data_IF_221012522534
#
_entry.id   IF_221012522534
#
_cell.length_a   1.000
_cell.length_b   1.000
_cell.length_c   1.000
_cell.angle_alpha   90.00
_cell.angle_beta   90.00
_cell.angle_gamma   90.00
#
_symmetry.space_group_name_H-M   'P 1'
#
loop_
_entity.id
_entity.type
_entity.pdbx_description
1 polymer ?
#
# COMPACT_ATOMS: atom_id res chain seq x y z
N UNK A 1 -11.32 -22.49 -35.04
CA UNK A 1 -12.09 -21.36 -35.07
C UNK A 1 -12.05 -20.79 -33.72
N UNK A 2 -10.60 -19.82 -33.34
CA UNK A 2 -10.79 -19.13 -32.24
C UNK A 2 -11.53 -18.46 -31.96
N UNK A 3 -12.42 -18.38 -30.47
CA UNK A 3 -13.41 -18.12 -30.07
C UNK A 3 -13.16 -16.23 -29.75
N UNK A 4 -13.24 -15.65 -30.36
CA UNK A 4 -12.91 -14.27 -30.11
C UNK A 4 -13.71 -13.20 -29.18
N UNK A 5 -13.47 -13.71 -28.22
CA UNK A 5 -13.76 -13.28 -26.50
C UNK A 5 -14.56 -11.62 -27.23
N UNK A 6 -15.52 -11.10 -27.20
CA UNK A 6 -15.99 -9.48 -27.20
C UNK A 6 -15.63 -8.93 -26.01
N UNK A 7 -14.97 -8.00 -25.54
CA UNK A 7 -14.63 -8.06 -25.06
C UNK A 7 -15.87 -6.24 -24.41
N UNK A 8 -16.88 -5.80 -25.22
CA UNK A 8 -18.18 -5.10 -25.12
C UNK A 8 -19.46 -6.10 -25.11
N UNK A 9 -19.63 -7.47 -25.02
CA UNK A 9 -20.75 -8.02 -24.38
C UNK A 9 -21.46 -7.37 -23.17
N UNK A 10 -22.17 -7.04 -22.94
CA UNK A 10 -22.86 -6.65 -21.64
C UNK A 10 -22.64 -7.55 -20.80
N UNK A 11 -22.38 -8.07 -19.82
CA UNK A 11 -22.08 -9.27 -18.56
C UNK A 11 -23.63 -9.19 -18.37
N UNK A 12 -24.17 -10.26 -19.29
CA UNK A 12 -25.61 -10.75 -19.43
C UNK A 12 -25.28 -12.27 -18.42
N UNK A 13 -24.94 -12.29 -17.35
CA UNK A 13 -24.95 -13.44 -16.83
C UNK A 13 -24.88 -13.11 -15.44
N UNK A 14 -25.99 -13.27 -14.30
CA UNK A 14 -26.02 -12.43 -12.77
C UNK A 14 -24.92 -13.17 -12.37
N UNK A 15 -24.49 -12.31 -11.61
CA UNK A 15 -22.68 -12.29 -10.83
C UNK A 15 -23.07 -14.02 -9.72
N UNK A 16 -22.52 -14.84 -10.36
CA UNK A 16 -22.75 -16.29 -9.56
C UNK A 16 -22.86 -16.01 -7.79
N UNK A 17 -23.80 -16.37 -6.97
CA UNK A 17 -23.97 -16.39 -5.77
C UNK A 17 -21.79 -16.62 -4.93
N UNK A 18 -21.61 -17.31 -5.99
CA UNK A 18 -20.06 -18.41 -5.52
C UNK A 18 -19.24 -16.73 -5.52
N UNK A 19 -19.44 -16.39 -6.46
CA UNK A 19 -18.41 -14.79 -6.64
C UNK A 19 -18.90 -13.77 -5.62
N UNK A 20 -19.80 -13.44 -5.34
CA UNK A 20 -20.74 -12.53 -4.31
C UNK A 20 -19.77 -12.79 -2.99
N UNK A 21 -19.49 -13.92 -2.69
CA UNK A 21 -19.73 -14.29 -1.49
C UNK A 21 -17.64 -14.89 -1.29
N UNK A 22 -17.76 -14.74 -2.11
CA UNK A 22 -15.92 -14.74 -2.24
C UNK A 22 -15.75 -13.38 -2.19
N UNK A 23 -15.81 -12.19 -3.12
CA UNK A 23 -15.55 -10.66 -3.10
C UNK A 23 -16.18 -10.22 -1.16
N UNK A 24 -17.69 -10.64 -1.01
CA UNK A 24 -17.84 -10.14 0.67
C UNK A 24 -16.93 -10.77 1.43
N UNK A 25 -16.24 -11.96 1.25
CA UNK A 25 -14.76 -12.39 2.48
C UNK A 25 -13.49 -11.40 2.04
N UNK A 26 -13.06 -11.12 1.09
CA UNK A 26 -12.07 -10.21 0.50
C UNK A 26 -12.39 -9.42 1.16
N UNK A 27 -13.15 -8.65 0.81
CA UNK A 27 -13.75 -6.85 1.18
C UNK A 27 -13.95 -6.92 2.89
N UNK A 28 -14.42 -7.95 3.49
CA UNK A 28 -14.30 -7.76 4.91
C UNK A 28 -12.72 -8.06 5.38
N UNK A 29 -11.58 -8.98 5.16
CA UNK A 29 -10.37 -8.71 5.28
C UNK A 29 -9.23 -7.43 5.02
N UNK A 30 -10.05 -7.05 3.60
CA UNK A 30 -9.56 -5.95 3.48
C UNK A 30 -9.99 -4.61 4.50
N UNK A 31 -11.11 -4.60 4.30
CA UNK A 31 -11.69 -3.41 5.91
C UNK A 31 -11.27 -3.43 7.12
N UNK A 32 -10.87 -5.14 7.56
CA UNK A 32 -10.37 -4.93 8.64
C UNK A 32 -8.77 -4.90 9.25
N UNK A 33 -8.08 -4.82 7.74
CA UNK A 33 -6.53 -4.90 7.75
C UNK A 33 -6.30 -3.35 7.71
N UNK A 34 -7.53 -2.49 7.01
CA UNK A 34 -7.44 -0.55 6.61
C UNK A 34 -7.99 -0.12 7.99
N UNK A 35 -9.12 -0.53 8.81
CA UNK A 35 -8.75 -0.33 9.73
C UNK A 35 -7.80 -0.84 11.09
N UNK A 36 -7.41 -1.68 10.71
CA UNK A 36 -6.03 -1.72 11.44
C UNK A 36 -4.84 -0.72 11.43
N UNK A 37 -4.57 -0.58 9.87
CA UNK A 37 -3.66 0.16 9.49
C UNK A 37 -4.01 1.93 10.19
N UNK A 38 -5.18 1.93 9.97
CA UNK A 38 -5.19 3.65 10.08
C UNK A 38 -5.24 3.98 12.23
N UNK A 39 -5.62 2.82 12.89
CA UNK A 39 -5.76 2.29 14.38
C UNK A 39 -4.03 3.02 14.28
N UNK A 40 -2.87 2.11 13.67
CA UNK A 40 -1.83 1.87 14.27
C UNK A 40 -1.07 3.36 14.03
N UNK A 41 -1.43 4.17 12.45
CA UNK A 41 -0.95 5.42 11.98
C UNK A 41 -1.01 6.21 13.06
N UNK A 42 -2.95 6.03 13.53
CA UNK A 42 -3.15 7.15 14.82
C UNK A 42 -2.15 7.36 16.08
N UNK A 43 -1.94 5.60 16.65
CA UNK A 43 -1.07 5.57 18.02
C UNK A 43 -0.34 6.32 17.61
N UNK A 44 0.56 6.22 16.68
CA UNK A 44 2.08 6.69 15.55
C UNK A 44 1.95 8.12 16.45
N UNK A 45 1.22 8.93 15.79
CA UNK A 45 0.72 10.45 15.80
C UNK A 45 0.34 10.76 17.44
N UNK A 46 -0.20 10.26 17.91
CA UNK A 46 -0.90 10.32 19.28
C UNK A 46 0.88 10.44 20.39
N UNK A 47 1.81 9.50 19.83
CA UNK A 47 2.91 9.60 20.49
C UNK A 47 4.12 10.63 20.38
N UNK A 48 3.82 10.66 19.02
CA UNK A 48 4.51 12.46 18.91
C UNK A 48 3.71 13.73 19.33
N UNK A 49 2.78 13.58 19.68
CA UNK A 49 1.75 14.28 20.54
C UNK A 49 2.02 14.89 22.00
N UNK A 50 2.35 13.67 22.55
CA UNK A 50 2.78 13.52 23.79
C UNK A 50 3.86 13.62 23.80
N UNK A 51 4.09 15.09 24.23
CA UNK A 51 5.54 15.45 24.70
C UNK A 51 6.56 14.75 25.39
N UNK A 52 5.71 13.27 25.84
CA UNK A 52 6.43 12.11 26.88
C UNK A 52 7.95 11.91 25.98
N UNK A 53 7.94 11.94 24.88
CA UNK A 53 9.35 11.53 23.93
C UNK A 53 9.79 12.50 23.24
N UNK A 54 11.39 12.86 23.31
CA UNK A 54 12.09 13.93 22.99
C UNK A 54 12.16 13.54 21.51
N UNK A 55 11.63 14.85 20.48
CA UNK A 55 11.25 14.97 19.46
C UNK A 55 12.62 14.38 18.37
N UNK A 56 14.11 14.52 18.63
CA UNK A 56 14.65 13.71 18.20
C UNK A 56 15.23 12.13 17.92
N UNK A 57 14.14 11.33 18.52
CA UNK A 57 13.36 10.27 18.86
C UNK A 57 12.22 9.80 18.03
N UNK A 58 11.01 10.12 18.28
CA UNK A 58 10.21 10.43 17.69
C UNK A 58 10.08 9.99 16.62
N UNK A 59 10.99 11.28 15.46
CA UNK A 59 10.35 11.83 14.04
C UNK A 59 10.81 10.13 13.40
N UNK A 60 12.69 10.27 13.97
CA UNK A 60 12.84 8.99 12.58
C UNK A 60 12.34 7.59 13.10
N UNK A 61 11.67 7.57 14.15
CA UNK A 61 10.98 5.94 14.74
C UNK A 61 10.04 6.47 13.76
N UNK A 62 9.11 7.06 14.04
CA UNK A 62 8.07 7.22 13.03
C UNK A 62 7.83 7.02 11.70
N UNK A 63 8.81 7.95 11.04
CA UNK A 63 9.24 7.97 9.98
C UNK A 63 9.34 5.95 9.41
N UNK A 64 10.32 5.35 10.63
CA UNK A 64 10.68 4.05 10.02
C UNK A 64 9.23 3.16 9.77
N UNK A 65 8.19 3.29 11.03
CA UNK A 65 7.41 2.98 11.22
C UNK A 65 6.16 3.27 9.45
N UNK A 66 6.27 4.89 9.56
CA UNK A 66 5.93 5.16 8.18
C UNK A 66 6.05 4.07 6.80
N UNK A 67 7.62 4.05 6.12
CA UNK A 67 7.90 3.25 5.37
C UNK A 67 7.18 1.73 5.74
N UNK A 68 7.14 1.08 7.04
CA UNK A 68 6.61 0.03 6.95
C UNK A 68 5.04 -0.13 5.92
N UNK A 69 4.29 0.90 6.85
CA UNK A 69 3.39 1.22 6.39
C UNK A 69 3.14 0.94 5.07
N UNK A 70 3.76 2.03 4.06
CA UNK A 70 3.93 2.27 2.73
C UNK A 70 3.65 0.56 2.15
N UNK A 71 4.85 -0.02 2.94
CA UNK A 71 5.26 -1.75 2.00
C UNK A 71 4.14 -2.44 2.55
N UNK A 72 3.52 -1.98 3.45
CA UNK A 72 2.23 -3.38 3.64
C UNK A 72 0.94 -2.52 2.96
N UNK A 73 0.92 -1.72 3.01
CA UNK A 73 0.07 -1.14 1.97
C UNK A 73 0.00 -1.41 0.77
N UNK A 74 1.19 -1.60 -0.09
CA UNK A 74 1.60 -1.98 -0.98
C UNK A 74 1.24 -3.87 -0.86
N UNK A 75 1.13 -4.48 -0.42
CA UNK A 75 1.03 -5.91 -0.24
C UNK A 75 -0.12 -6.11 0.23
N UNK A 76 -0.99 -4.83 0.70
CA UNK A 76 -2.52 -5.38 0.48
C UNK A 76 -3.58 -5.06 0.19
N UNK A 77 -2.79 -3.73 -0.69
CA UNK A 77 -3.99 -2.67 -1.94
C UNK A 77 -3.32 -3.82 -2.99
N UNK A 78 -1.87 -4.43 -3.17
CA UNK A 78 -1.96 -5.15 -4.37
C UNK A 78 -2.28 -6.75 -3.95
N UNK A 79 -3.13 -7.44 -4.02
CA UNK A 79 -3.71 -8.44 -3.87
C UNK A 79 -2.92 -9.75 -4.98
N UNK A 80 -1.41 -9.56 -3.85
CA UNK A 80 0.08 -10.51 -4.52
C UNK A 80 -0.43 -12.29 -4.31
N UNK A 81 -1.70 -12.42 -3.41
CA UNK A 81 -2.38 -13.98 -3.21
C UNK A 81 -3.00 -14.19 -4.66
N UNK A 82 -3.08 -13.27 -5.70
CA UNK A 82 -4.12 -13.79 -6.46
C UNK A 82 -3.04 -14.25 -8.17
N UNK A 83 -2.40 -15.36 -8.48
CA UNK A 83 -1.83 -16.08 -9.18
C UNK A 83 -2.00 -15.44 -10.96
N UNK A 84 -1.71 -14.29 -11.19
CA UNK A 84 -1.67 -14.02 -12.34
C UNK A 84 -1.16 -12.54 -12.72
N UNK A 85 -0.97 -11.50 -11.62
CA UNK A 85 -1.31 -10.14 -12.47
C UNK A 85 0.28 -9.97 -12.66
N UNK A 86 0.82 -9.35 -13.76
CA UNK A 86 2.06 -9.10 -14.03
C UNK A 86 2.14 -7.49 -13.29
N UNK A 87 0.70 -7.01 -13.23
CA UNK A 87 1.02 -5.30 -12.82
C UNK A 87 1.68 -5.36 -11.42
N UNK A 88 1.25 -6.16 -10.14
CA UNK A 88 1.94 -5.96 -8.73
C UNK A 88 3.63 -5.74 -9.20
N UNK A 89 4.39 -6.98 -10.00
CA UNK A 89 5.70 -6.67 -10.07
C UNK A 89 6.08 -4.99 -11.02
N UNK A 90 5.12 -5.25 -11.73
CA UNK A 90 5.39 -3.77 -12.19
C UNK A 90 5.68 -2.59 -11.13
N UNK A 91 4.65 -2.41 -10.55
CA UNK A 91 4.49 -1.08 -10.02
C UNK A 91 5.54 -1.10 -8.31
N UNK A 92 5.93 -2.41 -7.98
CA UNK A 92 7.35 -2.52 -7.08
C UNK A 92 8.23 -1.63 -7.52
N UNK A 93 8.71 -2.46 -9.24
CA UNK A 93 9.91 -2.01 -10.09
C UNK A 93 9.55 -0.72 -10.27
N UNK A 94 8.42 -0.09 -10.49
CA UNK A 94 8.21 1.59 -10.63
C UNK A 94 8.63 2.16 -9.29
N UNK A 95 7.95 1.65 -8.01
CA UNK A 95 8.30 2.40 -6.80
C UNK A 95 9.24 2.19 -6.15
N UNK A 96 10.81 1.14 -6.67
CA UNK A 96 11.74 1.40 -6.37
C UNK A 96 12.61 2.61 -6.95
N UNK A 97 12.48 1.92 -8.67
CA UNK A 97 12.90 3.17 -9.54
C UNK A 97 12.57 5.26 -9.26
N UNK A 98 11.22 5.12 -8.75
CA UNK A 98 10.61 6.28 -8.45
C UNK A 98 11.72 6.96 -7.34
N UNK A 99 11.41 5.66 -5.93
CA UNK A 99 11.81 5.89 -4.37
C UNK A 99 13.84 6.28 -4.57
N UNK A 100 14.51 5.64 -5.27
CA UNK A 100 15.84 5.46 -5.52
C UNK A 100 16.74 6.39 -5.54
N UNK A 101 15.96 7.41 -6.73
CA UNK A 101 15.85 9.00 -6.30
C UNK A 101 15.38 10.03 -6.12
N UNK A 102 14.43 9.47 -5.95
CA UNK A 102 13.90 10.57 -4.63
C UNK A 102 14.53 10.51 -3.52
N UNK A 103 14.76 9.61 -2.96
CA UNK A 103 15.88 9.40 -1.41
C UNK A 103 17.52 9.81 -1.56
N UNK A 104 17.76 9.37 -2.78
CA UNK A 104 19.24 9.78 -3.22
C UNK A 104 19.27 11.41 -3.46
N UNK A 105 18.07 12.24 -4.27
CA UNK A 105 17.55 13.81 -4.25
C UNK A 105 17.62 14.46 -2.91
N UNK A 106 17.20 13.79 -2.18
CA UNK A 106 16.94 14.47 -0.81
C UNK A 106 18.02 14.33 0.06
N UNK A 107 19.06 13.27 -0.02
CA UNK A 107 19.87 12.95 0.68
C UNK A 107 20.99 13.99 0.44
N UNK A 108 21.12 14.29 -1.27
CA UNK A 108 21.93 15.05 -1.67
C UNK A 108 21.43 16.67 -1.72
N UNK A 109 20.38 17.44 -1.55
CA UNK A 109 19.88 18.50 -1.12
C UNK A 109 20.13 18.84 0.13
N UNK A 110 19.24 18.03 1.12
CA UNK A 110 19.29 18.35 2.50
C UNK A 110 20.93 18.20 2.66
N UNK A 111 22.04 16.95 2.22
CA UNK A 111 22.98 17.01 2.59
C UNK A 111 24.22 18.17 2.54
N UNK A 112 23.79 19.05 1.00
CA UNK A 112 24.18 20.20 0.59
C UNK A 112 24.13 21.28 1.48
N UNK A 113 22.47 21.20 1.89
CA UNK A 113 22.21 22.44 2.59
C UNK A 113 22.74 22.69 4.22
N UNK A 114 23.12 21.21 4.67
CA UNK A 114 23.33 21.17 5.83
C UNK A 114 24.91 21.66 6.18
N UNK A 115 25.78 22.36 5.62
CA UNK A 115 27.04 23.33 5.51
C UNK A 115 26.69 24.83 4.82
#
# INVERSE_FOLDING_TARGET
MSEHVDPTAPLKGEVSKKTERQLAREMRNQIITFVFMVFLVALSFLGIASEAIPNGFAIPFSLLIAAVMVVIQLYYFMHLKDKGTYWPNVFIWTGIFIAAPTVASLMLLLGVVKY
#
